data_IF_986069105307
#
_entry.id   IF_986069105307
#
_cell.length_a   1.000
_cell.length_b   1.000
_cell.length_c   1.000
_cell.angle_alpha   90.00
_cell.angle_beta   90.00
_cell.angle_gamma   90.00
#
_symmetry.space_group_name_H-M   'P 1'
#
loop_
_entity.id
_entity.type
_entity.pdbx_description
1 polymer ?
#
# COMPACT_ATOMS: atom_id res chain seq x y z
N UNK A 1 8.95 -12.75 -10.17
CA UNK A 1 8.50 -12.37 -8.79
C UNK A 1 7.75 -10.74 -9.13
N UNK A 2 6.69 -10.05 -8.38
CA UNK A 2 5.95 -8.96 -8.84
C UNK A 2 6.75 -7.94 -7.51
N UNK A 3 6.61 -6.60 -7.87
CA UNK A 3 7.67 -5.92 -7.37
C UNK A 3 6.30 -4.68 -6.62
N UNK A 4 5.58 -4.43 -5.42
CA UNK A 4 5.02 -3.71 -4.77
C UNK A 4 6.05 -2.71 -3.71
N UNK A 5 5.80 -1.43 -4.79
CA UNK A 5 6.70 0.10 -3.65
C UNK A 5 5.43 1.52 -3.34
N UNK A 6 6.18 1.64 -2.00
CA UNK A 6 5.21 2.42 -1.88
C UNK A 6 5.98 3.61 -1.29
N UNK A 7 5.99 4.84 -1.68
CA UNK A 7 6.55 6.17 -1.18
C UNK A 7 5.99 6.98 -0.45
N UNK A 8 6.45 7.24 0.38
CA UNK A 8 5.35 8.27 1.43
C UNK A 8 6.36 8.76 2.86
N UNK A 9 5.30 9.82 3.28
CA UNK A 9 5.51 10.07 4.67
C UNK A 9 4.73 9.90 5.48
N UNK A 10 3.71 9.00 5.55
CA UNK A 10 2.64 8.50 6.53
C UNK A 10 1.24 9.63 6.28
N UNK A 11 1.61 10.57 5.03
CA UNK A 11 -0.02 11.06 4.68
C UNK A 11 -0.30 10.47 3.33
N UNK A 12 -1.74 10.30 3.20
CA UNK A 12 -2.50 9.91 1.99
C UNK A 12 -2.09 10.91 0.71
N UNK A 13 -1.86 12.30 1.02
CA UNK A 13 -2.08 13.06 0.03
C UNK A 13 -0.53 12.87 -0.58
N UNK A 14 0.29 12.10 0.37
CA UNK A 14 1.58 12.10 -0.27
C UNK A 14 2.21 10.71 -0.02
N UNK A 15 1.69 9.91 -0.71
CA UNK A 15 1.85 8.40 -1.24
C UNK A 15 1.54 8.45 -2.71
N UNK A 16 3.10 7.78 -3.29
CA UNK A 16 2.67 7.19 -4.43
C UNK A 16 2.67 5.71 -4.24
N UNK A 17 1.87 5.01 -4.91
CA UNK A 17 2.09 3.93 -5.19
C UNK A 17 2.74 3.07 -6.53
N UNK A 18 3.79 2.05 -6.76
CA UNK A 18 4.29 1.89 -7.96
C UNK A 18 4.15 0.40 -7.66
N UNK A 19 4.02 -0.03 -9.31
CA UNK A 19 4.13 -2.06 -9.21
C UNK A 19 4.40 -2.48 -10.31
N UNK A 20 5.46 -3.20 -10.39
CA UNK A 20 6.95 -3.40 -11.42
C UNK A 20 7.64 -2.14 -11.38
N UNK A 21 7.83 -1.28 -10.60
CA UNK A 21 8.75 -0.08 -11.25
C UNK A 21 7.63 0.94 -11.83
N UNK A 22 6.33 0.70 -12.20
CA UNK A 22 5.58 1.60 -13.24
C UNK A 22 4.58 2.14 -11.66
N UNK A 23 4.34 3.72 -11.52
CA UNK A 23 3.83 4.53 -10.82
C UNK A 23 2.02 3.90 -11.42
N UNK A 24 0.82 3.77 -10.30
CA UNK A 24 -0.15 2.85 -10.55
C UNK A 24 -1.08 4.38 -9.63
N UNK A 25 -2.71 4.41 -10.61
CA UNK A 25 -3.29 5.57 -9.41
C UNK A 25 -4.64 4.38 -9.48
N UNK A 26 -5.71 5.49 -8.84
CA UNK A 26 -7.21 5.07 -9.12
C UNK A 26 -7.23 3.86 -7.68
N UNK A 27 -6.35 3.70 -7.04
CA UNK A 27 -6.25 2.57 -5.18
C UNK A 27 -7.39 3.23 -4.99
N UNK A 28 -8.28 2.42 -4.08
CA UNK A 28 -9.02 2.95 -2.74
C UNK A 28 -8.53 1.94 -2.14
N UNK A 29 -7.96 0.83 -2.01
CA UNK A 29 -7.34 -0.03 -0.47
C UNK A 29 -6.36 -0.31 -1.02
N UNK A 30 -5.04 -0.74 -0.04
CA UNK A 30 -3.76 -1.25 -0.24
C UNK A 30 -3.84 -1.50 0.86
N UNK A 31 -3.78 -3.35 1.32
CA UNK A 31 -3.81 -4.19 2.90
C UNK A 31 -2.94 -5.45 2.44
N UNK A 32 -1.44 -4.87 3.37
CA UNK A 32 -0.84 -6.08 3.44
C UNK A 32 -1.27 -6.93 5.17
N UNK A 33 -0.41 -8.03 5.43
CA UNK A 33 -0.46 -8.48 6.55
C UNK A 33 0.50 -9.82 5.96
N UNK A 34 1.55 -9.60 6.77
CA UNK A 34 2.28 -10.68 6.34
C UNK A 34 3.15 -10.96 7.35
N UNK A 35 2.89 -12.03 7.77
CA UNK A 35 3.50 -12.67 9.40
C UNK A 35 4.74 -14.16 9.24
N UNK A 36 5.76 -14.62 10.04
CA UNK A 36 6.46 -15.41 9.96
C UNK A 36 5.58 -16.86 10.58
N UNK A 37 4.55 -16.50 10.76
CA UNK A 37 3.46 -17.97 11.06
C UNK A 37 2.80 -18.46 9.84
N UNK A 38 3.00 -17.90 8.86
CA UNK A 38 2.39 -18.26 7.68
C UNK A 38 0.79 -17.18 7.03
N UNK A 39 0.71 -16.28 7.82
CA UNK A 39 -0.15 -15.41 6.76
C UNK A 39 0.59 -14.26 5.92
N UNK A 40 -0.41 -14.59 4.80
CA UNK A 40 0.75 -13.55 3.72
C UNK A 40 -0.89 -13.40 3.01
N UNK A 41 -1.33 -11.96 3.48
CA UNK A 41 -2.38 -11.08 2.87
C UNK A 41 -2.31 -9.94 2.07
N UNK A 42 -2.16 -10.27 0.90
CA UNK A 42 -1.13 -8.99 0.16
C UNK A 42 -3.14 -8.51 -1.13
N UNK A 43 -3.82 -7.77 -0.87
CA UNK A 43 -4.96 -7.19 -1.54
C UNK A 43 -4.60 -5.44 -1.96
N UNK A 44 -5.34 -5.10 -3.03
CA UNK A 44 -5.06 -4.14 -3.97
C UNK A 44 -6.86 -3.88 -4.33
N UNK A 45 -7.49 -3.10 -3.95
CA UNK A 45 -8.25 -2.67 -4.53
C UNK A 45 -8.25 -1.60 -5.33
N UNK A 46 -8.47 -0.97 -6.85
CA UNK A 46 -8.05 0.26 -7.41
C UNK A 46 -9.59 -0.06 -8.50
N UNK A 47 -9.66 1.06 -8.71
CA UNK A 47 -10.38 1.58 -10.11
C UNK A 47 -9.79 0.92 -11.32
N UNK A 48 -9.93 0.82 -12.32
CA UNK A 48 -9.20 0.34 -13.69
C UNK A 48 -9.36 1.42 -14.74
N UNK A 49 -8.42 1.40 -15.75
CA UNK A 49 -8.93 2.36 -16.94
C UNK A 49 -10.21 2.52 -17.68
N UNK A 50 -10.91 1.39 -17.41
CA UNK A 50 -12.05 0.92 -17.79
C UNK A 50 -13.46 1.47 -16.87
N UNK A 51 -12.74 2.17 -15.90
CA UNK A 51 -13.92 2.40 -14.76
C UNK A 51 -13.78 1.64 -13.94
N UNK A 52 -14.03 0.22 -14.05
CA UNK A 52 -14.41 -0.93 -13.23
C UNK A 52 -13.67 -0.79 -11.81
N UNK A 53 -14.51 -1.44 -10.74
CA UNK A 53 -13.31 -1.73 -9.64
C UNK A 53 -12.84 -3.41 -9.65
N UNK A 54 -11.70 -3.58 -9.35
CA UNK A 54 -10.79 -4.49 -9.08
C UNK A 54 -10.61 -4.80 -7.52
N UNK A 55 -10.91 -5.75 -7.32
CA UNK A 55 -9.86 -6.29 -5.65
C UNK A 55 -9.10 -7.85 -6.51
N UNK A 56 -7.82 -7.56 -5.94
CA UNK A 56 -6.96 -8.59 -6.32
C UNK A 56 -5.73 -8.53 -5.36
N UNK A 57 -5.54 -9.91 -5.25
CA UNK A 57 -4.15 -10.32 -4.64
C UNK A 57 -2.85 -9.69 -5.67
N UNK A 58 -1.93 -9.07 -4.86
CA UNK A 58 -0.86 -7.89 -5.47
C UNK A 58 0.18 -9.08 -6.18
N UNK A 59 0.50 -10.09 -5.57
CA UNK A 59 1.23 -10.64 -6.12
C UNK A 59 0.92 -12.14 -6.89
N UNK A 60 0.12 -13.01 -6.38
CA UNK A 60 -0.49 -13.74 -7.12
C UNK A 60 -1.36 -13.73 -8.21
N UNK A 61 -1.90 -12.67 -8.16
CA UNK A 61 -3.22 -12.24 -9.61
C UNK A 61 -2.44 -11.61 -10.15
N UNK A 62 -2.92 -11.57 -11.68
CA UNK A 62 -2.88 -10.81 -12.90
C UNK A 62 -3.64 -8.82 -12.35
N UNK A 63 -2.85 -8.66 -12.54
CA UNK A 63 -4.00 -7.04 -12.13
C UNK A 63 -4.12 -6.20 -13.58
N UNK A 64 -5.23 -6.28 -14.12
CA UNK A 64 -5.93 -5.66 -15.57
C UNK A 64 -6.07 -4.49 -15.12
N UNK A 65 -6.22 -3.85 -16.52
CA UNK A 65 -6.59 -2.47 -16.86
C UNK A 65 -6.28 -1.89 -15.63
N UNK A 66 -4.85 -1.45 -15.36
CA UNK A 66 -4.04 -0.60 -14.05
C UNK A 66 -3.84 0.67 -15.03
N UNK A 67 -4.11 1.93 -14.20
CA UNK A 67 -3.88 3.20 -14.87
C UNK A 67 -2.53 3.57 -14.37
N UNK A 68 -1.51 3.36 -15.47
CA UNK A 68 -0.42 3.61 -15.13
C UNK A 68 -0.26 5.58 -15.07
N UNK A 69 0.41 6.46 -14.68
CA UNK A 69 0.89 7.65 -14.42
C UNK A 69 2.03 8.10 -14.28
N UNK A 70 2.71 9.06 -14.93
CA UNK A 70 3.65 9.62 -14.35
C UNK A 70 4.29 9.73 -13.14
N UNK A 71 5.15 9.92 -12.37
CA UNK A 71 6.11 10.03 -11.10
C UNK A 71 5.22 11.23 -10.69
N UNK A 72 4.82 11.21 -9.67
CA UNK A 72 4.19 12.30 -9.18
C UNK A 72 4.93 13.41 -8.22
N UNK A 73 6.00 12.40 -7.82
CA UNK A 73 6.77 13.46 -7.14
C UNK A 73 8.03 13.73 -7.89
N UNK A 74 8.47 15.14 -7.89
CA UNK A 74 10.13 15.57 -8.22
C UNK A 74 11.34 14.54 -7.23
N UNK A 75 12.44 14.82 -8.06
CA UNK A 75 13.25 13.84 -7.15
C UNK A 75 13.99 14.32 -5.89
N UNK A 76 13.76 15.90 -5.79
CA UNK A 76 13.87 16.98 -4.13
C UNK A 76 12.85 16.30 -3.42
N UNK A 77 10.73 15.94 -3.91
CA UNK A 77 10.41 15.64 -2.64
C UNK A 77 10.61 14.13 -2.38
N UNK A 78 11.12 13.29 -3.55
CA UNK A 78 11.18 11.63 -3.19
C UNK A 78 12.28 11.49 -2.08
N UNK A 79 13.15 12.91 -2.21
CA UNK A 79 14.38 12.67 -1.10
C UNK A 79 13.89 13.01 0.48
N UNK A 80 12.46 13.47 0.39
CA UNK A 80 12.09 13.82 1.53
C UNK A 80 11.07 13.10 2.43
N UNK A 81 10.85 11.64 1.31
CA UNK A 81 10.19 10.62 1.47
C UNK A 81 10.45 9.28 2.19
N UNK A 82 10.11 8.53 2.54
CA UNK A 82 10.71 6.76 2.66
C UNK A 82 9.63 5.68 1.47
N UNK A 83 10.64 5.30 1.11
CA UNK A 83 10.19 3.90 -0.35
C UNK A 83 10.57 2.44 0.94
N UNK A 84 9.11 1.98 0.59
CA UNK A 84 9.17 0.88 1.10
C UNK A 84 9.35 -0.14 -0.03
N UNK A 85 9.31 -1.14 -0.11
CA UNK A 85 9.21 -2.27 -1.39
C UNK A 85 9.33 -3.50 -1.02
N UNK A 86 8.33 -4.41 -1.58
CA UNK A 86 7.52 -6.01 -1.50
C UNK A 86 8.03 -6.51 -2.27
N UNK A 87 9.14 -7.44 -2.49
CA UNK A 87 9.32 -8.29 -3.90
C UNK A 87 8.85 -9.41 -3.78
N UNK A 88 7.97 -10.16 -4.12
CA UNK A 88 7.59 -11.22 -3.68
C UNK A 88 6.93 -12.35 -4.75
N UNK A 89 6.62 -13.54 -4.72
CA UNK A 89 5.62 -14.12 -5.70
C UNK A 89 4.64 -14.48 -5.28
N UNK A 90 4.34 -14.06 -4.17
CA UNK A 90 3.36 -14.42 -2.83
C UNK A 90 3.23 -15.65 -1.94
N UNK A 91 4.67 -16.12 -1.50
CA UNK A 91 5.07 -17.49 -0.62
C UNK A 91 5.89 -16.33 0.29
N UNK A 92 5.96 -16.58 1.40
CA UNK A 92 6.59 -16.06 3.01
C UNK A 92 8.11 -16.50 2.18
N UNK A 93 8.42 -17.36 2.03
CA UNK A 93 10.05 -18.15 1.61
C UNK A 93 10.82 -17.55 0.56
N UNK A 94 10.07 -16.92 -0.55
CA UNK A 94 10.23 -15.91 -1.44
C UNK A 94 10.06 -14.42 -1.25
N UNK A 95 9.48 -13.82 -0.54
CA UNK A 95 9.14 -12.44 0.09
C UNK A 95 11.02 -11.68 0.46
N UNK A 96 11.33 -10.93 0.03
CA UNK A 96 12.15 -9.31 0.43
C UNK A 96 11.81 -8.52 0.72
N UNK A 97 12.08 -7.48 1.63
CA UNK A 97 11.35 -6.32 2.12
C UNK A 97 12.42 -5.11 2.26
N UNK A 98 12.35 -4.23 1.28
CA UNK A 98 13.33 -3.50 1.32
C UNK A 98 12.87 -2.00 2.13
N UNK A 99 13.56 -1.03 2.57
CA UNK A 99 13.02 0.55 2.79
C UNK A 99 14.55 1.30 2.35
N UNK A 100 14.21 2.43 1.93
CA UNK A 100 15.12 2.91 0.95
C UNK A 100 16.04 2.09 0.48
N UNK A 101 15.70 0.98 -0.46
CA UNK A 101 16.35 0.52 -0.87
C UNK A 101 16.93 -0.81 -0.40
N UNK A 102 17.33 -0.61 0.99
CA UNK A 102 18.45 -1.61 2.11
C UNK A 102 17.43 -2.62 2.38
N UNK A 103 17.95 -3.91 1.67
CA UNK A 103 17.16 -5.27 2.09
C UNK A 103 17.06 -5.21 3.85
N UNK A 104 15.73 -5.51 4.62
CA UNK A 104 15.63 -5.72 5.83
C UNK A 104 15.67 -7.11 6.34
N UNK A 105 16.62 -6.88 7.50
CA UNK A 105 16.79 -8.73 7.78
C UNK A 105 15.86 -8.47 9.44
N UNK A 106 15.49 -9.85 9.71
CA UNK A 106 14.82 -10.05 11.02
C UNK A 106 13.29 -9.85 10.96
N UNK A 107 12.41 -9.89 9.65
CA UNK A 107 11.18 -8.95 9.33
C UNK A 107 10.14 -10.12 10.06
N UNK A 108 9.57 -10.07 11.06
CA UNK A 108 8.16 -10.87 11.45
C UNK A 108 7.07 -10.56 10.82
N UNK A 109 6.56 -9.54 11.29
CA UNK A 109 5.50 -9.33 10.51
C UNK A 109 5.36 -7.57 9.76
N UNK A 110 4.48 -7.63 9.15
CA UNK A 110 3.96 -6.43 7.69
C UNK A 110 2.71 -6.11 8.27
N UNK A 111 2.27 -5.06 9.27
CA UNK A 111 0.99 -4.48 8.52
C UNK A 111 0.81 -3.31 8.05
N UNK A 112 0.21 -2.83 6.87
CA UNK A 112 -0.08 -2.10 6.43
C UNK A 112 -1.57 -1.79 5.41
N UNK A 113 -2.18 -1.27 5.96
CA UNK A 113 -3.85 -0.73 5.87
C UNK A 113 -3.52 0.45 5.02
N UNK A 114 -3.75 0.67 4.02
CA UNK A 114 -4.46 2.28 3.38
C UNK A 114 -5.35 2.11 2.63
N UNK A 115 -6.43 3.11 3.59
CA UNK A 115 -7.25 2.88 2.79
C UNK A 115 -8.23 4.52 2.27
N UNK A 116 -8.53 4.65 1.09
CA UNK A 116 -8.43 6.27 0.55
C UNK A 116 -10.11 6.31 -0.10
N UNK A 117 -10.40 6.32 0.70
CA UNK A 117 -12.48 6.37 0.17
C UNK A 117 -12.64 7.94 -0.27
N UNK A 118 -12.10 8.42 -1.25
CA UNK A 118 -12.76 9.70 -1.71
C UNK A 118 -14.40 9.63 -2.40
N UNK A 119 -15.09 9.43 -1.55
CA UNK A 119 -16.54 9.61 -2.37
C UNK A 119 -16.52 10.97 -2.91
N UNK A 120 -16.37 10.81 -4.45
CA UNK A 120 -16.47 11.91 -5.21
C UNK A 120 -17.89 12.65 -5.35
N UNK A 121 -18.28 13.04 -3.95
CA UNK A 121 -19.44 14.00 -4.28
C UNK A 121 -19.25 14.97 -4.92
N UNK A 122 -20.13 14.92 -5.71
CA UNK A 122 -19.62 15.72 -6.90
C UNK A 122 -20.56 16.79 -6.88
N UNK A 123 -20.52 18.10 -6.12
CA UNK A 123 -21.27 19.41 -6.50
C UNK A 123 -22.42 19.70 -6.65
N UNK A 124 -23.26 18.71 -5.88
CA UNK A 124 -24.87 18.16 -6.21
C UNK A 124 -25.40 18.00 -4.73
N UNK A 125 -24.26 17.59 -3.76
CA UNK A 125 -25.10 16.92 -2.16
C UNK A 125 -25.43 18.26 -1.97
N UNK A 126 -26.49 18.99 -2.07
CA UNK A 126 -27.04 19.92 -1.01
C UNK A 126 -28.41 19.58 -1.38
N UNK A 127 -28.91 18.37 -2.24
CA UNK A 127 -30.15 17.78 -2.33
C UNK A 127 -30.84 16.47 -2.11
N UNK A 128 -30.60 15.89 -1.02
CA UNK A 128 -31.19 15.18 0.06
C UNK A 128 -30.41 14.30 1.46
N UNK A 129 -30.96 15.07 1.96
CA UNK A 129 -30.84 14.16 3.34
C UNK A 129 -31.04 13.08 3.63
N UNK A 130 -30.13 12.17 3.78
CA UNK A 130 -30.52 10.76 4.31
C UNK A 130 -29.71 10.34 5.11
N UNK A 131 -29.98 9.63 6.35
CA UNK A 131 -28.85 9.42 7.63
C UNK A 131 -28.63 8.43 7.21
N UNK A 132 -27.18 8.36 7.95
CA UNK A 132 -26.46 7.11 7.20
C UNK A 132 -25.72 7.21 5.91
N UNK A 133 -24.65 8.28 5.72
CA UNK A 133 -23.64 7.91 5.05
C UNK A 133 -22.77 7.16 5.81
N UNK A 134 -22.28 5.28 5.70
CA UNK A 134 -21.19 5.35 6.28
C UNK A 134 -20.06 6.19 5.75
N UNK A 135 -19.52 6.64 6.84
CA UNK A 135 -17.72 7.33 6.75
C UNK A 135 -16.93 6.07 6.91
N UNK A 136 -16.89 6.16 5.63
CA UNK A 136 -15.39 4.90 5.21
C UNK A 136 -14.24 5.95 5.69
N UNK A 137 -14.03 5.65 6.81
CA UNK A 137 -12.89 5.82 7.54
C UNK A 137 -11.61 5.95 6.34
N UNK A 138 -10.83 7.25 6.29
CA UNK A 138 -9.63 7.66 5.85
C UNK A 138 -8.58 6.74 6.88
N UNK A 139 -7.75 5.41 6.12
CA UNK A 139 -7.01 4.83 7.08
C UNK A 139 -5.72 5.01 6.24
N UNK A 140 -4.70 4.97 6.92
CA UNK A 140 -3.36 4.78 7.00
C UNK A 140 -2.33 4.83 8.30
N UNK A 141 -2.31 3.27 8.17
CA UNK A 141 -1.53 2.20 9.53
C UNK A 141 -0.70 1.63 8.33
N UNK A 142 0.69 1.16 8.90
CA UNK A 142 1.90 0.84 8.31
C UNK A 142 3.11 0.78 9.61
N UNK A 143 3.05 -0.49 10.04
CA UNK A 143 4.07 -0.78 10.74
C UNK A 143 4.36 -2.03 10.46
N UNK A 144 5.61 -2.06 11.28
CA UNK A 144 6.84 -3.32 10.74
C UNK A 144 7.05 -3.66 12.03
N UNK A 145 7.37 -5.20 12.04
CA UNK A 145 7.98 -5.99 13.56
C UNK A 145 9.26 -6.49 13.21
N UNK A 146 10.25 -6.40 13.46
CA UNK A 146 11.56 -7.14 13.74
C UNK A 146 11.83 -7.95 14.61
N UNK A 147 12.69 -8.91 14.55
CA UNK A 147 13.43 -9.79 15.44
C UNK A 147 14.32 -9.37 16.38
N UNK A 148 14.88 -8.60 17.29
CA UNK A 148 16.25 -8.89 17.62
C UNK A 148 16.99 -9.76 17.92
N UNK A 149 18.52 -9.50 17.72
CA UNK A 149 19.45 -10.60 18.11
C UNK A 149 19.06 -10.75 19.58
N UNK A 150 18.22 -10.68 20.59
CA UNK A 150 17.75 -10.98 21.66
C UNK A 150 16.67 -11.93 21.79
N UNK A 151 16.45 -12.20 20.43
CA UNK A 151 14.75 -12.58 20.43
C UNK A 151 13.93 -11.55 20.97
N UNK A 152 13.95 -10.38 21.07
CA UNK A 152 12.94 -9.58 21.94
C UNK A 152 12.01 -9.16 20.08
N UNK A 153 10.83 -8.78 20.26
CA UNK A 153 10.24 -8.00 19.23
C UNK A 153 10.36 -6.49 19.19
N UNK A 154 10.30 -6.08 18.39
CA UNK A 154 10.01 -3.93 17.90
C UNK A 154 9.57 -3.76 16.93
N UNK A 155 8.09 -3.21 17.28
CA UNK A 155 7.86 -2.16 16.15
C UNK A 155 7.96 -1.05 15.89
N UNK A 156 8.16 -0.67 14.55
CA UNK A 156 8.16 0.63 14.00
C UNK A 156 7.00 0.86 13.01
N UNK A 157 7.13 2.18 12.81
CA UNK A 157 5.85 2.85 11.56
C UNK A 157 7.04 2.90 10.48
N UNK A 158 6.26 2.43 9.28
CA UNK A 158 6.96 2.33 7.90
C UNK A 158 7.24 3.46 7.45
N UNK A 159 6.41 4.59 7.44
CA UNK A 159 6.34 6.14 7.36
C UNK A 159 6.23 7.06 8.31
N UNK A 160 7.15 8.11 8.44
CA UNK A 160 6.94 9.27 9.40
C UNK A 160 6.56 10.41 9.06
#
# INVERSE_FOLDING_TARGET
>A
MAVLSIESNGLLEKTAVYYNGSQISGIKELFLNIDEEGTFDALIQYEGSDKQLYTKNIFSDNLVNLKIVPPSFTEEEAAALQLFTVESDGELENTIIYINDEAQEGVVNIFLHIKAVKNKSGFLSFLKQSPETYNQDLIFKSEITFRNEDDTLETEEIFL
#
